data_IF_382592994892
#
_entry.id   IF_382592994892
#
_cell.length_a   1.000
_cell.length_b   1.000
_cell.length_c   1.000
_cell.angle_alpha   90.00
_cell.angle_beta   90.00
_cell.angle_gamma   90.00
#
_symmetry.space_group_name_H-M   'P 1'
#
loop_
_entity.id
_entity.type
_entity.pdbx_description
1 polymer ?
#
# COMPACT_ATOMS: atom_id res chain seq x y z
N UNK A 1 16.51 -8.32 6.13
CA UNK A 1 16.04 -7.97 4.87
C UNK A 1 16.90 -6.63 4.27
N UNK A 2 17.95 -6.57 3.51
CA UNK A 2 18.75 -5.32 3.32
C UNK A 2 17.23 -4.20 2.26
N UNK A 3 16.71 -3.35 2.72
CA UNK A 3 15.85 -2.42 2.00
C UNK A 3 16.78 -1.57 0.83
N UNK A 4 16.31 -1.67 -0.44
CA UNK A 4 16.70 -0.85 -1.57
C UNK A 4 16.82 0.98 -0.96
N UNK A 5 17.81 1.28 -0.78
CA UNK A 5 17.98 2.48 0.19
C UNK A 5 17.44 3.23 -1.71
N UNK A 6 16.43 4.06 -2.09
CA UNK A 6 16.34 5.37 -2.72
C UNK A 6 17.88 6.30 -2.55
N UNK A 7 18.96 6.15 -3.14
CA UNK A 7 20.30 7.48 -3.68
C UNK A 7 19.22 9.14 -2.61
N UNK A 8 19.26 9.12 -2.05
CA UNK A 8 19.10 10.82 -1.42
C UNK A 8 18.18 11.18 -0.41
N UNK A 9 17.53 9.88 0.09
CA UNK A 9 16.53 9.64 0.95
C UNK A 9 17.00 9.86 2.68
N UNK A 10 17.18 10.66 3.69
CA UNK A 10 17.72 10.12 4.76
C UNK A 10 16.24 9.95 5.65
N UNK A 11 15.97 9.07 5.87
CA UNK A 11 14.74 8.52 6.57
C UNK A 11 15.60 8.88 8.25
N UNK A 12 14.24 9.10 9.04
CA UNK A 12 14.49 9.64 10.52
C UNK A 12 13.89 7.59 11.08
N UNK A 13 14.22 7.20 11.81
CA UNK A 13 13.84 6.06 12.31
C UNK A 13 11.99 6.34 12.50
N UNK A 14 11.67 7.52 12.67
CA UNK A 14 10.42 7.73 13.07
C UNK A 14 9.59 7.77 11.14
N UNK A 15 10.02 7.94 10.31
CA UNK A 15 9.22 7.66 9.14
C UNK A 15 9.44 5.94 8.73
N UNK A 16 9.97 5.34 9.56
CA UNK A 16 10.14 3.74 9.55
C UNK A 16 8.91 3.26 10.07
N UNK A 17 8.53 3.74 10.61
CA UNK A 17 7.46 2.79 11.51
C UNK A 17 6.22 3.86 11.71
N UNK A 18 4.86 2.79 11.56
CA UNK A 18 3.16 2.71 11.31
C UNK A 18 3.44 4.19 11.46
N UNK A 19 2.78 4.42 10.54
CA UNK A 19 2.93 6.17 11.26
C UNK A 19 0.86 6.23 10.97
N UNK A 20 0.28 5.50 10.45
CA UNK A 20 -1.56 5.57 10.62
C UNK A 20 -2.13 4.65 11.42
N UNK A 21 -1.47 3.54 12.06
CA UNK A 21 -1.66 2.73 12.90
C UNK A 21 -1.46 3.13 14.58
N UNK A 22 -3.02 3.08 15.20
CA UNK A 22 -2.83 3.24 16.72
C UNK A 22 -1.73 1.84 17.18
N UNK A 23 -1.50 2.32 18.56
CA UNK A 23 -0.99 0.97 19.38
C UNK A 23 -1.49 -0.08 19.62
N UNK A 24 -2.28 0.02 19.57
CA UNK A 24 -3.39 -1.48 19.90
C UNK A 24 -3.38 -2.01 18.27
N UNK A 25 -3.76 -1.10 16.93
CA UNK A 25 -3.37 -1.87 15.89
C UNK A 25 -2.29 -2.31 15.29
N UNK A 26 -1.23 -1.93 16.14
CA UNK A 26 0.21 -2.41 15.60
C UNK A 26 0.58 -3.42 17.02
N UNK A 27 -0.28 -3.66 18.16
CA UNK A 27 -0.12 -4.76 18.63
C UNK A 27 -0.74 -6.00 18.13
N UNK A 28 -2.13 -5.52 17.71
CA UNK A 28 -2.59 -6.71 16.97
C UNK A 28 -2.89 -6.16 15.09
N UNK A 29 -2.12 -6.39 14.27
CA UNK A 29 -2.41 -6.09 12.70
C UNK A 29 -3.24 -6.75 12.39
N UNK A 30 -3.04 -8.31 12.87
CA UNK A 30 -4.22 -9.26 11.84
C UNK A 30 -6.08 -8.94 11.98
N UNK A 31 -6.13 -8.26 13.65
CA UNK A 31 -7.84 -7.71 13.31
C UNK A 31 -7.72 -6.28 12.78
N UNK A 32 -6.77 -5.41 11.89
CA UNK A 32 -6.87 -4.57 11.62
C UNK A 32 -7.31 -4.96 9.69
N UNK A 33 -6.37 -6.02 9.18
CA UNK A 33 -6.82 -6.63 8.25
C UNK A 33 -7.88 -7.89 8.09
N UNK A 34 -8.61 -8.21 9.16
CA UNK A 34 -9.86 -8.66 8.87
C UNK A 34 -10.77 -7.79 9.14
N UNK A 35 -10.90 -6.85 9.47
CA UNK A 35 -11.64 -5.65 9.17
C UNK A 35 -11.88 -4.70 7.92
N UNK A 36 -10.55 -4.85 7.34
CA UNK A 36 -10.54 -4.62 6.50
C UNK A 36 -11.33 -5.45 4.87
N UNK A 37 -11.04 -6.99 5.28
CA UNK A 37 -11.26 -7.45 4.33
C UNK A 37 -13.15 -8.06 4.50
N UNK A 38 -13.31 -7.77 5.70
CA UNK A 38 -15.00 -7.45 5.78
C UNK A 38 -15.26 -6.61 5.26
N UNK A 39 -14.93 -5.09 5.22
CA UNK A 39 -15.62 -4.08 4.62
C UNK A 39 -15.59 -4.00 2.73
N UNK A 40 -14.18 -4.72 2.10
CA UNK A 40 -13.93 -4.46 1.01
C UNK A 40 -13.29 -6.05 0.22
N UNK A 41 -14.48 -6.35 -0.65
CA UNK A 41 -13.57 -7.49 -1.76
C UNK A 41 -12.41 -7.21 -2.08
N UNK A 42 -11.57 -8.16 -2.35
CA UNK A 42 -10.18 -7.49 -3.75
C UNK A 42 -10.82 -6.94 -4.68
N UNK A 43 -12.37 -7.34 -5.38
CA UNK A 43 -12.48 -6.29 -6.83
C UNK A 43 -12.63 -4.82 -6.15
N UNK A 44 -13.58 -5.00 -5.06
CA UNK A 44 -13.76 -3.26 -4.57
C UNK A 44 -12.07 -2.60 -4.42
N UNK A 45 -11.69 -2.97 -3.58
CA UNK A 45 -10.09 -2.78 -3.66
C UNK A 45 -9.11 -2.17 -5.05
N UNK A 46 -9.63 -3.05 -5.93
CA UNK A 46 -8.71 -3.21 -6.89
C UNK A 46 -9.49 -2.00 -7.76
N UNK A 47 -10.70 -1.80 -7.77
CA UNK A 47 -11.39 -0.95 -8.51
C UNK A 47 -11.21 0.73 -7.78
N UNK A 48 -11.20 0.61 -6.37
CA UNK A 48 -10.96 1.86 -5.71
C UNK A 48 -9.80 2.62 -6.08
N UNK A 49 -8.69 2.02 -5.66
CA UNK A 49 -7.26 1.93 -6.06
C UNK A 49 -6.95 1.81 -7.46
N UNK A 50 -7.23 1.81 -8.47
CA UNK A 50 -7.32 2.02 -9.98
C UNK A 50 -7.61 3.27 -10.41
N UNK A 51 -8.78 3.66 -9.85
CA UNK A 51 -9.39 4.47 -9.99
C UNK A 51 -8.66 5.63 -9.33
N UNK A 52 -8.27 5.78 -8.00
CA UNK A 52 -7.50 6.93 -7.08
C UNK A 52 -6.19 7.36 -7.82
N UNK A 53 -5.82 6.39 -8.59
CA UNK A 53 -4.30 5.99 -9.50
C UNK A 53 -4.08 6.65 -10.45
N UNK A 54 -5.47 6.44 -11.28
CA UNK A 54 -5.90 7.09 -12.64
C UNK A 54 -6.10 8.35 -12.21
N UNK A 55 -6.41 8.89 -11.73
CA UNK A 55 -7.32 10.27 -10.99
C UNK A 55 -5.95 11.25 -10.51
N UNK A 56 -4.74 10.65 -9.82
CA UNK A 56 -3.78 11.31 -9.26
C UNK A 56 -2.66 11.56 -10.75
N UNK A 57 -2.74 10.17 -11.58
CA UNK A 57 -1.66 10.35 -12.52
C UNK A 57 -2.26 10.93 -14.03
N UNK A 58 -3.61 11.49 -13.96
CA UNK A 58 -3.94 12.63 -15.09
C UNK A 58 -4.26 13.69 -14.78
N UNK A 59 -4.44 14.24 -13.69
CA UNK A 59 -4.51 15.60 -12.91
C UNK A 59 -3.52 16.12 -12.89
N UNK A 60 -2.29 15.33 -13.73
CA UNK A 60 -1.13 16.30 -13.24
C UNK A 60 0.43 16.28 -14.13
N UNK A 61 0.64 17.11 -14.61
CA UNK A 61 1.83 17.17 -15.79
C UNK A 61 3.26 16.42 -14.97
N UNK A 62 2.92 15.04 -14.81
CA UNK A 62 4.28 14.59 -14.47
C UNK A 62 5.09 13.86 -15.73
N UNK A 63 6.13 13.94 -15.84
CA UNK A 63 7.25 12.85 -16.18
C UNK A 63 6.99 11.81 -16.49
N UNK A 64 6.99 10.92 -17.95
CA UNK A 64 6.73 9.71 -18.27
C UNK A 64 7.00 8.30 -17.65
N UNK A 65 8.46 8.68 -17.01
CA UNK A 65 9.21 7.74 -16.20
C UNK A 65 8.66 7.56 -14.92
N UNK A 66 8.05 8.96 -14.24
CA UNK A 66 7.51 8.89 -13.09
C UNK A 66 6.18 8.49 -12.89
N UNK A 67 5.61 8.71 -13.77
CA UNK A 67 4.27 7.78 -14.23
C UNK A 67 4.33 6.22 -14.20
N UNK A 68 5.43 5.88 -14.57
CA UNK A 68 5.92 4.41 -15.22
C UNK A 68 6.19 3.74 -13.17
N UNK A 69 6.99 4.67 -12.89
CA UNK A 69 7.08 4.69 -11.81
C UNK A 69 5.93 4.58 -10.68
N UNK A 70 5.49 5.14 -10.48
CA UNK A 70 3.94 4.56 -9.80
C UNK A 70 3.10 3.86 -10.24
N UNK A 71 2.92 3.55 -11.36
CA UNK A 71 2.05 2.51 -11.91
C UNK A 71 2.86 0.96 -11.48
N UNK A 72 4.01 0.48 -11.44
CA UNK A 72 4.77 -0.27 -11.30
C UNK A 72 4.63 -0.64 -9.53
N UNK A 73 4.85 0.97 -8.81
CA UNK A 73 4.76 0.37 -6.94
C UNK A 73 3.25 0.49 -6.79
N UNK A 74 1.98 0.61 -7.39
CA UNK A 74 0.78 0.44 -7.64
C UNK A 74 0.46 -0.97 -8.23
N UNK A 75 0.90 -1.95 -8.65
CA UNK A 75 0.89 -3.01 -8.68
C UNK A 75 1.60 -3.84 -7.72
N UNK A 76 2.81 -3.77 -7.09
CA UNK A 76 3.24 -3.98 -6.01
C UNK A 76 2.59 -4.28 -4.99
N UNK A 77 1.73 -2.86 -4.28
CA UNK A 77 0.78 -2.60 -3.51
C UNK A 77 -0.26 -3.55 -3.59
N UNK A 78 -0.91 -3.79 -4.79
CA UNK A 78 -2.25 -4.67 -5.05
C UNK A 78 -1.44 -6.25 -4.55
N UNK A 79 -0.33 -6.43 -5.40
CA UNK A 79 -0.03 -8.18 -4.53
C UNK A 79 0.20 -7.76 -3.29
N UNK A 80 0.94 -6.74 -2.16
CA UNK A 80 0.97 -7.00 -0.58
C UNK A 80 -0.80 -7.45 -0.49
N UNK A 81 -1.65 -6.55 -1.17
CA UNK A 81 -2.82 -6.57 -0.28
C UNK A 81 -3.49 -7.72 -0.79
N UNK A 82 -3.09 -8.64 -1.84
CA UNK A 82 -3.96 -9.60 -2.24
C UNK A 82 -2.76 -11.03 -1.17
N UNK A 83 -1.91 -10.58 -1.32
CA UNK A 83 -0.70 -11.79 -0.06
C UNK A 83 -1.78 -11.77 1.13
N UNK A 84 -2.12 -10.05 1.92
CA UNK A 84 -2.66 -10.17 3.17
C UNK A 84 -3.92 -10.79 2.80
N UNK A 85 -4.81 -10.50 2.03
CA UNK A 85 -6.13 -11.92 2.09
C UNK A 85 -5.67 -13.07 1.88
N UNK A 86 -4.60 -13.90 1.54
CA UNK A 86 -4.42 -14.77 1.97
C UNK A 86 -4.24 -15.41 2.89
N UNK A 87 -3.30 -14.22 3.64
CA UNK A 87 -3.20 -14.49 5.17
C UNK A 87 -3.95 -14.53 6.23
N UNK A 88 -5.22 -13.72 6.17
CA UNK A 88 -6.60 -13.80 6.57
C UNK A 88 -7.26 -14.97 6.19
N UNK A 89 -7.15 -15.28 5.48
CA UNK A 89 -8.20 -16.47 4.69
C UNK A 89 -7.54 -17.63 5.38
N UNK A 90 -6.52 -17.90 5.90
CA UNK A 90 -5.87 -18.96 6.20
C UNK A 90 -5.67 -18.87 7.74
N UNK A 91 -5.86 -17.93 8.41
CA UNK A 91 -5.42 -17.51 9.91
C UNK A 91 -6.77 -17.84 10.55
#
# INVERSE_FOLDING_TARGET
>A
MKRNQIPAVIYTDRELQPMFLSGNEIADPQKVLSQFFDRYTLPDFRACFGSLLNDALHNTVLPEDVVKAHQALALEVVQVVEAAFLLEDRG
#
